data_IF_262223779516
#
_entry.id   IF_262223779516
#
_cell.length_a   1.000
_cell.length_b   1.000
_cell.length_c   1.000
_cell.angle_alpha   90.00
_cell.angle_beta   90.00
_cell.angle_gamma   90.00
#
_symmetry.space_group_name_H-M   'P 1'
#
loop_
_entity.id
_entity.type
_entity.pdbx_description
1 polymer ?
#
# COMPACT_ATOMS: atom_id res chain seq x y z
N UNK A 1 7.30 -2.51 -21.47
CA UNK A 1 6.52 -2.82 -20.20
C UNK A 1 5.42 -1.97 -20.22
N UNK A 2 4.44 -2.55 -20.03
CA UNK A 2 3.17 -1.40 -19.66
C UNK A 2 3.31 -0.40 -18.15
N UNK A 3 2.83 0.41 -18.32
CA UNK A 3 3.22 1.47 -17.83
C UNK A 3 2.57 1.25 -15.94
N UNK A 4 3.13 1.33 -15.15
CA UNK A 4 2.90 1.72 -13.47
C UNK A 4 1.45 2.10 -13.22
N UNK A 5 0.55 1.91 -12.31
CA UNK A 5 -0.34 3.01 -11.97
C UNK A 5 -0.06 2.70 -10.27
N UNK A 6 0.23 4.42 -9.66
CA UNK A 6 0.94 4.84 -8.69
C UNK A 6 -0.91 5.62 -8.13
N UNK A 7 -1.12 4.84 -6.74
CA UNK A 7 -1.42 6.11 -5.87
C UNK A 7 -0.16 6.87 -4.89
N UNK A 8 -0.48 7.91 -5.05
CA UNK A 8 -0.12 8.75 -4.16
C UNK A 8 -0.60 9.47 -3.26
N UNK A 9 -0.58 9.13 -2.11
CA UNK A 9 -1.35 9.09 -0.24
C UNK A 9 -2.52 8.53 -0.22
N UNK A 10 -3.43 8.98 0.78
CA UNK A 10 -4.08 8.10 1.35
C UNK A 10 -4.27 6.75 1.16
N UNK A 11 -3.42 6.00 0.67
CA UNK A 11 -2.68 4.29 0.90
C UNK A 11 -2.30 4.00 2.61
N UNK A 12 -3.65 3.33 3.13
CA UNK A 12 -3.28 2.33 4.51
C UNK A 12 -3.62 1.05 4.69
N UNK A 13 -3.77 0.33 5.79
CA UNK A 13 -4.17 -1.14 5.52
C UNK A 13 -5.97 -1.06 5.50
N UNK A 14 -6.52 -0.09 5.40
CA UNK A 14 -7.89 0.18 5.61
C UNK A 14 -8.20 0.08 3.91
N UNK A 15 -7.27 0.93 3.01
CA UNK A 15 -7.80 1.48 1.47
C UNK A 15 -6.90 0.52 0.59
N UNK A 16 -5.65 0.10 1.00
CA UNK A 16 -4.61 -0.57 0.16
C UNK A 16 -5.47 -1.65 -0.95
N UNK A 17 -6.58 -2.72 -0.03
CA UNK A 17 -6.78 -3.44 -1.41
C UNK A 17 -7.72 -3.09 -2.52
N UNK A 18 -8.63 -1.83 -1.91
CA UNK A 18 -9.57 -2.00 -3.17
C UNK A 18 -8.78 -1.12 -4.10
N UNK A 19 -7.48 -0.31 -3.66
CA UNK A 19 -6.58 0.49 -4.64
C UNK A 19 -5.95 -0.40 -5.33
N UNK A 20 -5.87 -1.30 -4.95
CA UNK A 20 -4.88 -2.75 -5.85
C UNK A 20 -5.82 -3.12 -6.92
N UNK A 21 -7.32 -3.89 -6.37
CA UNK A 21 -8.51 -4.43 -7.10
C UNK A 21 -8.70 -3.33 -8.14
N UNK A 22 -8.09 -2.04 -7.69
CA UNK A 22 -8.96 -1.12 -9.13
C UNK A 22 -7.29 -0.75 -9.76
N UNK A 23 -6.53 -1.78 -9.97
CA UNK A 23 -4.97 -1.56 -11.09
C UNK A 23 -4.11 -0.70 -10.65
N UNK A 24 -4.21 -0.51 -9.26
CA UNK A 24 -2.56 -0.05 -9.18
C UNK A 24 -2.08 -1.08 -8.55
N UNK A 25 -0.58 -0.32 -9.11
CA UNK A 25 0.54 -1.97 -8.43
C UNK A 25 1.59 -0.68 -7.94
N UNK A 26 1.76 0.39 -7.39
CA UNK A 26 2.69 1.14 -6.84
C UNK A 26 2.26 1.85 -6.18
N UNK A 27 2.20 1.90 -4.47
CA UNK A 27 2.08 2.48 -3.50
C UNK A 27 2.42 4.07 -3.11
N UNK A 28 2.34 4.76 -2.36
CA UNK A 28 3.04 5.75 -1.82
C UNK A 28 2.47 5.96 -0.52
N UNK A 29 2.68 5.21 0.54
CA UNK A 29 2.07 5.10 2.01
C UNK A 29 3.00 5.95 3.01
N UNK A 30 2.29 7.45 3.51
CA UNK A 30 3.17 8.15 4.29
C UNK A 30 3.30 8.29 6.14
N UNK A 31 1.91 8.37 5.90
CA UNK A 31 0.53 8.87 7.75
C UNK A 31 0.69 7.25 7.58
N UNK A 32 0.05 6.05 7.11
CA UNK A 32 -0.02 4.76 7.69
C UNK A 32 1.19 4.45 7.99
N UNK A 33 2.70 4.43 7.43
CA UNK A 33 3.77 3.86 7.83
C UNK A 33 4.76 4.80 9.16
N UNK A 34 4.94 6.08 8.79
CA UNK A 34 5.54 6.81 9.40
C UNK A 34 5.28 7.14 11.53
N UNK A 35 6.11 7.26 12.39
CA UNK A 35 5.83 7.16 13.61
C UNK A 35 4.71 6.10 14.31
N UNK A 36 4.89 4.54 13.64
CA UNK A 36 4.36 3.57 14.03
C UNK A 36 5.52 2.92 14.83
N UNK A 37 5.60 2.40 15.88
CA UNK A 37 6.38 1.61 16.49
C UNK A 37 7.16 0.82 15.67
N UNK A 38 6.08 -0.13 15.26
CA UNK A 38 6.33 -1.46 14.44
C UNK A 38 6.31 -1.30 12.67
N UNK A 39 7.02 -0.57 12.10
CA UNK A 39 6.81 -0.17 10.42
C UNK A 39 6.91 -1.23 9.98
N UNK A 40 7.67 -2.12 9.97
CA UNK A 40 7.11 -3.34 9.17
C UNK A 40 6.17 -4.47 9.48
N UNK A 41 5.38 -4.60 10.46
CA UNK A 41 4.40 -5.38 10.60
C UNK A 41 3.36 -4.33 9.64
N UNK A 42 3.33 -2.82 9.84
CA UNK A 42 2.25 -2.35 8.81
C UNK A 42 2.51 -2.78 7.09
N UNK A 43 4.05 -2.68 7.28
CA UNK A 43 4.85 -2.55 5.50
C UNK A 43 4.61 -4.50 5.12
N UNK A 44 4.05 -5.30 5.89
CA UNK A 44 3.67 -6.71 5.81
C UNK A 44 2.48 -6.92 5.70
N UNK A 45 1.43 -5.91 6.44
CA UNK A 45 0.14 -6.40 6.01
C UNK A 45 -0.06 -5.60 5.43
N UNK A 46 -0.45 -4.46 4.88
CA UNK A 46 0.01 -3.76 3.28
C UNK A 46 -0.03 -4.11 2.44
N UNK A 47 1.08 -5.40 2.50
CA UNK A 47 1.59 -6.32 0.55
C UNK A 47 1.00 -7.46 0.75
N UNK A 48 0.20 -8.05 1.96
CA UNK A 48 -0.12 -8.88 2.04
C UNK A 48 -2.47 -8.74 1.46
N UNK A 49 -2.41 -8.01 2.26
CA UNK A 49 -3.71 -6.84 1.87
C UNK A 49 -3.29 -6.87 0.21
N UNK A 50 -2.75 -5.96 -0.49
CA UNK A 50 -2.66 -5.97 -1.87
C UNK A 50 -2.11 -7.27 -2.79
N UNK A 51 -2.16 -8.16 -2.27
CA UNK A 51 -1.75 -9.25 -3.06
C UNK A 51 -0.60 -9.47 -3.51
N UNK A 52 0.67 -8.76 -2.63
CA UNK A 52 2.15 -8.48 -2.53
C UNK A 52 2.49 -9.71 -1.71
N UNK A 53 3.73 -10.58 -1.92
CA UNK A 53 4.20 -11.44 -0.98
C UNK A 53 5.52 -10.83 -0.55
#
# INVERSE_FOLDING_TARGET
>A
SPAGIEIDGGVSPGTIAGIAEAGANIFVAGSAVFGRSDYRAVIKEMKQLAGFY
#
